data_IF_804048571872
#
_entry.id   IF_804048571872
#
_cell.length_a   1.000
_cell.length_b   1.000
_cell.length_c   1.000
_cell.angle_alpha   90.00
_cell.angle_beta   90.00
_cell.angle_gamma   90.00
#
_symmetry.space_group_name_H-M   'P 1'
#
loop_
_entity.id
_entity.type
_entity.pdbx_description
1 polymer ?
#
# COMPACT_ATOMS: atom_id res chain seq x y z
N UNK A 1 -8.58 -20.19 -9.29
CA UNK A 1 -9.60 -19.14 -10.42
C UNK A 1 -10.27 -18.15 -9.78
N UNK A 2 -10.03 -16.83 -9.72
CA UNK A 2 -10.95 -15.50 -8.96
C UNK A 2 -10.71 -14.33 -10.18
N UNK A 3 -11.71 -15.26 -10.79
CA UNK A 3 -12.21 -14.36 -12.22
C UNK A 3 -13.21 -13.60 -11.86
N UNK A 4 -13.39 -12.35 -10.80
CA UNK A 4 -13.84 -10.97 -10.56
C UNK A 4 -13.63 -10.56 -12.01
N UNK A 5 -14.92 -9.85 -12.60
CA UNK A 5 -15.28 -9.11 -14.40
C UNK A 5 -14.55 -8.36 -14.08
N UNK A 6 -13.58 -7.42 -14.98
CA UNK A 6 -12.95 -5.78 -15.23
C UNK A 6 -13.94 -5.17 -14.87
N UNK A 7 -15.17 -5.07 -14.71
CA UNK A 7 -16.26 -4.24 -14.16
C UNK A 7 -16.44 -4.19 -12.47
N UNK A 8 -16.45 -5.19 -11.98
CA UNK A 8 -16.43 -5.65 -10.67
C UNK A 8 -15.09 -4.50 -9.67
N UNK A 9 -14.10 -5.04 -10.55
CA UNK A 9 -12.80 -4.46 -9.83
C UNK A 9 -12.74 -2.96 -9.95
N UNK A 10 -13.28 -2.14 -11.33
CA UNK A 10 -13.56 -0.99 -11.00
C UNK A 10 -14.18 -0.27 -10.40
N UNK A 11 -15.47 -1.07 -9.64
CA UNK A 11 -16.21 -0.64 -9.10
C UNK A 11 -15.38 -0.30 -6.84
N UNK A 12 -15.00 -1.58 -6.98
CA UNK A 12 -14.09 -1.90 -5.98
C UNK A 12 -13.69 -0.50 -5.39
N UNK A 13 -12.21 -0.71 -6.61
CA UNK A 13 -11.20 0.68 -6.38
C UNK A 13 -12.04 2.24 -6.40
N UNK A 14 -13.09 2.24 -6.78
CA UNK A 14 -13.75 3.63 -6.61
C UNK A 14 -14.31 3.95 -5.00
N UNK A 15 -14.67 2.61 -4.44
CA UNK A 15 -15.03 2.59 -3.28
C UNK A 15 -13.99 3.30 -1.81
N UNK A 16 -12.97 1.93 -2.43
CA UNK A 16 -11.38 2.69 -1.47
C UNK A 16 -10.94 3.77 -1.95
N UNK A 17 -11.37 4.74 -3.10
CA UNK A 17 -10.53 6.23 -3.01
C UNK A 17 -11.91 6.82 -2.16
N UNK A 18 -13.24 6.55 -2.85
CA UNK A 18 -14.09 7.54 -2.11
C UNK A 18 -13.75 7.31 -0.32
N UNK A 19 -13.60 6.11 0.30
CA UNK A 19 -12.60 5.81 1.36
C UNK A 19 -11.93 6.72 1.59
N UNK A 20 -10.36 6.71 1.40
CA UNK A 20 -9.38 7.70 1.63
C UNK A 20 -8.97 8.98 1.42
N UNK A 21 -10.62 9.59 0.50
CA UNK A 21 -10.42 10.89 0.73
C UNK A 21 -11.39 11.47 1.98
N UNK A 22 -12.32 10.29 2.17
CA UNK A 22 -13.06 10.86 3.51
C UNK A 22 -12.24 10.95 5.01
N UNK A 23 -11.38 10.41 4.94
CA UNK A 23 -10.21 10.20 5.27
C UNK A 23 -9.09 11.36 5.50
N UNK A 24 -8.97 11.46 4.19
CA UNK A 24 -7.94 12.61 4.15
C UNK A 24 -8.56 14.13 4.65
N UNK A 25 -10.32 14.36 4.43
CA UNK A 25 -10.61 15.05 4.77
C UNK A 25 -10.93 15.47 6.49
N UNK A 26 -10.83 14.14 6.96
CA UNK A 26 -11.33 14.05 8.30
C UNK A 26 -10.12 14.07 9.32
N UNK A 27 -9.19 13.78 8.68
CA UNK A 27 -7.53 13.71 9.42
C UNK A 27 -7.03 15.09 9.75
N UNK A 28 -6.95 15.50 11.26
CA UNK A 28 -6.41 16.49 11.70
C UNK A 28 -5.25 16.17 12.58
N UNK A 29 -4.18 16.83 11.98
CA UNK A 29 -2.82 17.49 12.50
C UNK A 29 -2.07 16.54 13.44
N UNK A 30 -2.38 15.30 12.16
CA UNK A 30 -1.33 13.72 11.77
C UNK A 30 -0.33 13.76 11.17
N UNK A 31 0.99 13.26 11.73
CA UNK A 31 1.68 13.08 10.35
C UNK A 31 0.86 11.79 9.70
N UNK A 32 1.63 11.73 7.98
CA UNK A 32 1.25 10.31 7.60
C UNK A 32 2.34 10.43 6.32
N UNK A 33 2.58 8.96 6.36
CA UNK A 33 3.29 8.51 5.04
C UNK A 33 2.10 7.46 4.32
N UNK A 34 2.47 7.42 3.08
CA UNK A 34 1.51 6.48 2.35
C UNK A 34 2.83 5.60 1.54
N UNK A 35 2.70 4.57 1.54
CA UNK A 35 3.46 3.19 0.97
C UNK A 35 2.15 2.96 0.02
N UNK A 36 2.90 2.80 -1.22
CA UNK A 36 1.91 2.34 -2.48
C UNK A 36 2.17 0.75 -2.80
N UNK A 37 1.24 -0.27 -2.97
CA UNK A 37 1.23 -1.11 -2.95
C UNK A 37 0.87 -1.73 -4.65
N UNK A 38 2.45 -1.81 -5.32
CA UNK A 38 2.29 -2.45 -6.91
C UNK A 38 3.54 -3.49 -6.80
N UNK A 39 3.81 -3.93 -7.68
CA UNK A 39 4.84 -5.07 -7.79
C UNK A 39 5.71 -4.95 -7.04
N UNK A 40 6.54 -4.04 -6.54
CA UNK A 40 7.59 -3.58 -6.17
C UNK A 40 6.68 -2.53 -4.89
N UNK A 41 6.27 -2.62 -3.95
CA UNK A 41 6.03 -1.25 -2.71
C UNK A 41 6.99 -0.14 -2.38
N UNK A 42 6.37 0.98 -2.81
CA UNK A 42 7.46 2.41 -2.62
C UNK A 42 6.81 2.94 -1.71
N UNK A 43 7.16 4.16 -0.96
CA UNK A 43 7.27 5.52 -0.23
C UNK A 43 6.87 6.29 -1.23
N UNK A 44 5.52 6.15 -1.60
CA UNK A 44 4.82 7.12 -2.25
C UNK A 44 4.90 8.48 -1.69
N UNK A 45 4.97 8.58 -0.27
CA UNK A 45 4.26 9.79 0.72
C UNK A 45 5.43 9.58 1.85
N UNK A 46 6.17 10.62 2.24
CA UNK A 46 6.96 9.89 3.10
C UNK A 46 6.82 10.44 4.51
N UNK A 47 6.90 10.17 5.70
CA UNK A 47 5.80 10.17 6.85
C UNK A 47 6.60 11.82 7.10
N UNK A 48 5.19 12.55 7.14
CA UNK A 48 5.51 14.05 7.42
C UNK A 48 4.28 14.81 7.83
N UNK A 49 4.06 16.20 7.82
CA UNK A 49 2.69 16.85 8.50
C UNK A 49 2.05 17.14 6.77
N UNK A 50 0.95 16.79 6.56
CA UNK A 50 0.30 17.07 5.19
C UNK A 50 -1.26 17.50 5.47
N UNK A 51 -1.11 18.40 4.44
CA UNK A 51 -2.97 18.75 4.59
C UNK A 51 -3.56 18.38 4.21
N UNK A 52 -5.13 18.33 4.34
CA UNK A 52 -6.02 17.19 3.87
C UNK A 52 -5.66 17.33 2.12
N UNK A 53 -6.04 18.61 1.67
CA UNK A 53 -5.51 19.05 0.40
C UNK A 53 -4.76 18.34 -0.44
N UNK A 54 -3.35 18.19 0.40
CA UNK A 54 -1.85 17.49 -0.17
C UNK A 54 -2.23 15.90 -0.05
N UNK A 55 -3.43 15.31 0.92
CA UNK A 55 -3.96 14.24 0.53
C UNK A 55 -4.84 13.81 -0.06
N UNK A 56 -6.03 14.62 -0.40
CA UNK A 56 -6.78 14.70 -1.48
C UNK A 56 -6.16 14.76 -3.08
N UNK A 57 -5.24 15.35 -3.02
CA UNK A 57 -4.71 15.90 -4.20
C UNK A 57 -3.56 14.49 -4.73
N UNK A 58 -2.83 14.13 -3.55
CA UNK A 58 -2.54 12.73 -3.71
C UNK A 58 -3.79 11.24 -3.90
N UNK A 59 -4.73 11.52 -3.54
CA UNK A 59 -5.75 10.22 -3.84
C UNK A 59 -6.07 10.63 -5.46
N UNK A 60 -6.48 11.58 -5.69
CA UNK A 60 -7.03 11.96 -7.31
C UNK A 60 -5.28 11.99 -8.60
N UNK A 61 -4.17 11.91 -7.75
CA UNK A 61 -2.92 11.55 -8.55
C UNK A 61 -3.07 9.95 -8.64
N UNK A 62 -3.29 9.18 -7.97
CA UNK A 62 -2.75 7.99 -7.55
C UNK A 62 -4.26 7.19 -8.06
N UNK A 63 -5.55 7.44 -8.15
CA UNK A 63 -6.86 7.00 -8.72
C UNK A 63 -6.59 5.87 -9.25
N UNK A 64 -5.72 5.75 -10.21
CA UNK A 64 -5.78 4.48 -11.23
C UNK A 64 -5.46 3.17 -10.56
N UNK A 65 -6.27 2.51 -11.04
CA UNK A 65 -5.79 0.69 -10.27
C UNK A 65 -5.00 0.06 -11.47
N UNK A 66 -3.95 -0.08 -11.59
CA UNK A 66 -2.80 -1.24 -12.25
C UNK A 66 -3.06 -2.39 -11.63
N UNK A 67 -3.43 -3.47 -12.54
CA UNK A 67 -3.58 -4.84 -12.08
C UNK A 67 -2.04 -4.95 -12.13
N UNK A 68 -1.43 -5.75 -10.79
CA UNK A 68 -0.33 -5.99 -10.77
C UNK A 68 -0.17 -7.00 -9.55
N UNK A 69 0.86 -7.95 -9.12
CA UNK A 69 1.09 -8.64 -8.10
C UNK A 69 1.67 -7.54 -7.08
N UNK A 70 0.83 -8.33 -5.53
CA UNK A 70 1.13 -7.52 -4.43
C UNK A 70 2.21 -7.87 -3.28
N UNK A 71 3.00 -7.08 -2.93
CA UNK A 71 3.99 -7.92 -2.07
C UNK A 71 3.54 -6.93 -0.34
N UNK A 72 2.25 -7.85 -0.19
CA UNK A 72 1.97 -7.09 1.51
C UNK A 72 2.95 -7.04 1.83
N UNK A 73 3.65 -8.17 2.50
CA UNK A 73 4.60 -7.89 3.83
C UNK A 73 5.65 -6.76 3.60
N UNK A 74 6.33 -6.81 2.34
CA UNK A 74 7.37 -5.63 1.89
C UNK A 74 6.75 -4.04 2.63
N UNK A 75 5.22 -4.25 2.15
CA UNK A 75 4.62 -2.77 2.23
C UNK A 75 4.47 -2.73 3.51
N UNK A 76 4.24 -3.11 4.48
CA UNK A 76 3.95 -3.55 5.67
C UNK A 76 5.62 -2.87 6.56
N UNK A 77 6.46 -3.66 5.79
CA UNK A 77 7.60 -3.38 6.57
C UNK A 77 8.40 -1.93 6.29
N UNK A 78 7.77 -1.26 5.26
CA UNK A 78 8.20 0.38 4.22
C UNK A 78 7.49 1.27 5.46
N UNK A 79 6.03 0.53 5.58
CA UNK A 79 5.48 1.52 6.65
C UNK A 79 5.69 1.67 7.98
N UNK A 80 6.73 0.28 8.50
CA UNK A 80 7.44 0.74 9.95
C UNK A 80 8.27 1.16 9.58
N UNK A 81 9.27 1.08 8.90
CA UNK A 81 10.54 2.14 8.95
C UNK A 81 10.50 3.55 8.69
N UNK A 82 9.31 3.66 8.11
CA UNK A 82 8.40 5.03 8.45
C UNK A 82 8.34 5.68 9.73
N UNK A 83 7.97 4.71 10.46
CA UNK A 83 7.49 4.81 12.15
C UNK A 83 8.65 5.08 13.12
N UNK A 84 9.60 4.04 12.30
CA UNK A 84 10.68 4.01 13.42
C UNK A 84 10.85 5.52 14.00
N UNK A 85 11.13 6.34 12.80
CA UNK A 85 11.99 7.46 12.92
C UNK A 85 10.78 8.58 14.17
N UNK A 86 9.45 7.99 13.90
CA UNK A 86 8.38 8.87 14.92
C UNK A 86 8.39 8.45 16.38
N UNK A 87 8.15 9.69 17.15
CA UNK A 87 8.29 9.16 18.64
C UNK A 87 6.90 9.39 19.15
N UNK A 88 5.66 9.53 18.45
CA UNK A 88 4.40 9.72 18.82
C UNK A 88 4.42 8.52 19.85
N UNK A 89 3.42 8.30 20.79
CA UNK A 89 2.87 7.29 21.55
C UNK A 89 1.97 6.38 20.59
N UNK A 90 1.27 7.04 19.81
CA UNK A 90 0.21 6.29 18.90
C UNK A 90 0.82 6.25 17.64
N UNK A 91 0.84 4.80 17.22
CA UNK A 91 1.02 4.74 15.30
C UNK A 91 -0.09 3.83 15.26
N UNK A 92 -0.45 3.97 13.82
CA UNK A 92 -1.71 3.10 12.99
C UNK A 92 -0.92 2.96 11.72
N UNK A 93 -1.20 1.97 11.15
CA UNK A 93 -0.92 1.10 9.99
C UNK A 93 -2.27 1.13 9.48
N UNK A 94 -2.56 1.41 8.31
CA UNK A 94 -3.85 1.38 7.83
C UNK A 94 -3.77 0.75 6.39
N UNK A 95 -4.06 -0.95 5.95
CA UNK A 95 -3.79 -1.09 4.95
C UNK A 95 -5.02 -1.78 4.02
N UNK A 96 -5.06 -0.82 2.84
CA UNK A 96 -5.91 -1.27 1.68
C UNK A 96 -5.52 -1.97 0.80
N UNK A 97 -6.22 -3.54 0.54
CA UNK A 97 -5.88 -4.51 -0.30
C UNK A 97 -6.71 -5.72 -0.34
N UNK A 98 -7.30 -5.55 -2.01
CA UNK A 98 -8.69 -6.59 -2.15
C UNK A 98 -7.89 -8.51 -1.72
N UNK A 99 -6.54 -8.19 -1.31
CA UNK A 99 -6.07 -9.74 -0.62
C UNK A 99 -5.70 -11.05 -0.92
N UNK A 100 -4.65 -10.73 -1.79
CA UNK A 100 -4.25 -12.39 -1.94
C UNK A 100 -2.33 -12.42 -1.61
N UNK A 101 -2.29 -13.46 -1.25
CA UNK A 101 -0.53 -13.39 -0.82
C UNK A 101 0.21 -12.96 -1.67
N UNK A 102 1.40 -12.41 -0.86
CA UNK A 102 2.69 -12.00 -1.47
C UNK A 102 3.20 -13.15 -2.93
N UNK A 103 3.02 -12.47 -3.65
CA UNK A 103 2.85 -13.13 -5.44
C UNK A 103 3.89 -12.69 -5.76
N UNK A 104 4.97 -13.62 -7.03
CA UNK A 104 5.66 -12.51 -7.83
C UNK A 104 5.50 -13.73 -8.84
N UNK A 105 5.16 -14.08 -9.82
CA UNK A 105 4.99 -15.01 -11.22
C UNK A 105 6.61 -15.01 -12.23
N UNK A 106 7.57 -15.83 -11.95
CA UNK A 106 8.30 -15.66 -12.66
C UNK A 106 8.76 -16.10 -14.17
N UNK A 107 7.53 -16.59 -14.41
CA UNK A 107 6.97 -17.20 -15.71
C UNK A 107 6.67 -16.10 -17.02
N UNK A 108 6.32 -14.80 -16.48
CA UNK A 108 5.67 -13.83 -17.00
C UNK A 108 6.87 -12.33 -16.92
N UNK A 109 7.85 -12.43 -15.86
CA UNK A 109 8.72 -11.28 -16.06
C UNK A 109 10.37 -11.63 -15.78
N UNK A 110 10.93 -11.05 -16.11
CA UNK A 110 12.39 -11.24 -15.98
C UNK A 110 13.30 -11.01 -14.63
N UNK A 111 14.35 -10.77 -15.06
CA UNK A 111 15.53 -10.58 -13.91
C UNK A 111 15.24 -9.97 -12.70
N UNK A 112 13.63 -8.72 -12.37
CA UNK A 112 12.65 -8.11 -11.88
C UNK A 112 12.03 -9.09 -10.50
N UNK A 113 11.81 -10.31 -10.77
CA UNK A 113 11.13 -11.21 -10.02
C UNK A 113 11.89 -11.74 -8.75
N UNK A 114 12.84 -11.88 -9.31
CA UNK A 114 14.77 -12.17 -8.28
C UNK A 114 14.87 -11.28 -7.15
N UNK A 115 14.56 -10.06 -7.57
CA UNK A 115 14.63 -9.33 -6.34
C UNK A 115 13.54 -9.13 -5.11
N UNK A 116 12.15 -9.48 -5.84
CA UNK A 116 10.89 -9.53 -5.47
C UNK A 116 11.18 -10.98 -4.72
N UNK A 117 11.36 -12.08 -5.17
CA UNK A 117 11.20 -12.73 -4.76
C UNK A 117 12.23 -12.91 -2.90
N UNK A 118 13.23 -12.06 -3.23
CA UNK A 118 14.10 -11.74 -1.82
C UNK A 118 13.42 -11.05 -0.96
N UNK A 119 13.04 -10.49 -1.37
CA UNK A 119 12.23 -9.09 -0.82
C UNK A 119 10.60 -10.32 -0.08
N UNK A 120 10.11 -11.12 -0.57
CA UNK A 120 8.97 -11.39 0.22
C UNK A 120 9.90 -12.95 1.43
N UNK A 121 10.99 -13.62 0.94
CA UNK A 121 10.97 -14.50 1.51
C UNK A 121 11.79 -13.59 2.90
N UNK A 122 12.36 -12.41 2.62
CA UNK A 122 12.82 -11.61 4.19
C UNK A 122 11.67 -10.91 5.04
N UNK A 123 10.63 -10.78 3.86
CA UNK A 123 10.00 -9.70 4.80
C UNK A 123 8.25 -10.05 4.44
N UNK A 124 7.74 -11.67 4.68
CA UNK A 124 6.27 -12.10 4.77
C UNK A 124 5.88 -11.84 5.20
N UNK A 125 4.44 -11.46 4.80
CA UNK A 125 3.47 -11.18 5.66
C UNK A 125 2.78 -11.68 6.88
N UNK A 126 3.12 -12.86 7.09
CA UNK A 126 3.00 -13.24 8.54
C UNK A 126 3.49 -12.88 9.32
N UNK A 127 5.43 -12.52 9.14
CA UNK A 127 5.60 -12.30 9.93
C UNK A 127 6.19 -10.57 10.42
N UNK A 128 5.69 -9.76 9.34
CA UNK A 128 5.06 -8.71 9.77
C UNK A 128 4.14 -8.04 10.34
N UNK A 129 2.72 -9.30 10.08
CA UNK A 129 1.76 -9.04 10.84
C UNK A 129 1.78 -9.31 12.44
N UNK A 130 2.80 -9.62 12.82
CA UNK A 130 3.22 -10.01 14.51
C UNK A 130 3.96 -9.28 15.04
N UNK A 131 4.85 -8.27 14.37
CA UNK A 131 5.54 -6.97 15.39
C UNK A 131 4.96 -5.92 15.54
#
# INVERSE_FOLDING_TARGET
>A
MCGNSTAERGVSALRQIKFMKIIASNIKTVRTGIVVMFDTPVISMKMGLHSAKELEDWVEKHKQYNSSWTLTGYAIYLARTMLDAEKSKHKTIMLFSDGDEDACDVYDFGDECVKEQELMKKHTQSEEAKK
#
